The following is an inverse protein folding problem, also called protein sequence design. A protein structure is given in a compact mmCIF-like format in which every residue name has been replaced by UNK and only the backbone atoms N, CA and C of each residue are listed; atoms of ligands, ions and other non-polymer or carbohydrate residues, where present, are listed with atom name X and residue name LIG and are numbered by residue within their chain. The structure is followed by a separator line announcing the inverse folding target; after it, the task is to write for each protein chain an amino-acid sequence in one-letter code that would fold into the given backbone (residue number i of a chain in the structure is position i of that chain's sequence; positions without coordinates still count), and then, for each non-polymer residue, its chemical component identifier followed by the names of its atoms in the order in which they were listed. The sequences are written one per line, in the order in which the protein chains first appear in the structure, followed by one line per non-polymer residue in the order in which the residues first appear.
data_IF_165784324429
#
_entry.id   IF_165784324429
#
_cell.length_a   1.000
_cell.length_b   1.000
_cell.length_c   1.000
_cell.angle_alpha   90.00
_cell.angle_beta   90.00
_cell.angle_gamma   90.00
#
_symmetry.space_group_name_H-M   'P 1'
#
loop_
_entity.id
_entity.type
_entity.pdbx_description
1 polymer ?
#
# COMPACT_ATOMS: atom_id res chain seq x y z
N UNK A 1 -129.87 18.11 5.87
CA UNK A 1 -128.57 18.18 5.85
C UNK A 1 -127.79 18.72 5.27
N UNK A 2 -126.96 19.19 6.13
CA UNK A 2 -126.31 20.99 5.42
C UNK A 2 -124.95 20.41 4.88
N UNK A 3 -124.93 21.04 3.60
CA UNK A 3 -123.18 20.39 2.85
C UNK A 3 -122.24 21.57 3.08
N UNK A 4 -121.25 21.97 3.79
CA UNK A 4 -120.24 22.59 3.79
C UNK A 4 -119.12 22.30 3.14
N UNK A 5 -118.84 22.97 2.31
CA UNK A 5 -117.50 23.15 1.37
C UNK A 5 -116.42 24.06 1.79
N UNK A 6 -115.29 23.47 2.35
CA UNK A 6 -113.78 24.02 2.44
C UNK A 6 -112.91 24.55 1.41
N UNK A 7 -113.19 25.71 1.66
CA UNK A 7 -112.31 26.33 0.74
C UNK A 7 -110.49 25.95 0.56
N UNK A 8 -110.16 25.63 -0.46
CA UNK A 8 -108.45 25.38 -1.08
C UNK A 8 -107.52 26.56 -0.50
N UNK A 9 -106.86 26.65 -0.06
CA UNK A 9 -105.92 27.68 0.09
C UNK A 9 -104.75 27.34 -0.44
N UNK A 10 -104.51 27.82 -1.79
CA UNK A 10 -103.07 27.40 -2.53
C UNK A 10 -102.05 28.36 -1.65
N UNK A 11 -100.90 27.71 -1.66
CA UNK A 11 -99.45 28.00 -1.19
C UNK A 11 -98.63 28.13 -2.01
N UNK A 12 -98.23 29.32 -2.47
CA UNK A 12 -97.18 29.48 -3.66
C UNK A 12 -95.89 28.98 -2.76
N UNK A 13 -95.11 28.26 -3.19
CA UNK A 13 -93.83 27.37 -3.10
C UNK A 13 -92.73 28.24 -4.28
N UNK A 14 -92.01 29.34 -3.21
CA UNK A 14 -90.75 29.57 -3.56
C UNK A 14 -89.44 28.63 -3.77
N UNK A 15 -89.69 28.05 -5.49
CA UNK A 15 -88.55 27.29 -5.43
C UNK A 15 -87.14 28.31 -5.46
N UNK A 16 -85.99 27.62 -4.26
CA UNK A 16 -85.21 27.88 -3.46
C UNK A 16 -84.03 27.37 -5.07
N UNK A 17 -83.68 28.53 -5.88
CA UNK A 17 -82.17 28.05 -7.12
C UNK A 17 -80.91 27.58 -6.30
N UNK A 18 -80.71 26.63 -6.28
CA UNK A 18 -79.67 25.85 -5.39
C UNK A 18 -78.77 26.10 -6.84
N UNK A 19 -77.24 26.89 -6.39
CA UNK A 19 -76.58 27.21 -7.18
C UNK A 19 -75.24 25.93 -7.11
N UNK A 20 -75.36 25.24 -8.32
CA UNK A 20 -74.35 24.13 -8.36
C UNK A 20 -73.03 24.68 -8.85
N UNK A 21 -72.52 24.72 -7.37
CA UNK A 21 -71.09 24.84 -7.56
C UNK A 21 -70.49 23.76 -8.22
N UNK A 22 -70.21 23.46 -9.41
CA UNK A 22 -69.01 22.02 -9.40
C UNK A 22 -68.06 22.87 -9.02
N UNK A 23 -67.23 22.16 -7.94
CA UNK A 23 -65.74 21.69 -7.34
C UNK A 23 -65.59 20.97 -8.45
N UNK A 24 -64.51 21.42 -9.31
CA UNK A 24 -63.41 20.41 -9.91
C UNK A 24 -62.38 20.58 -8.56
N UNK A 25 -62.67 19.22 -8.21
CA UNK A 25 -61.64 19.00 -7.40
C UNK A 25 -60.61 18.22 -8.15
N UNK A 26 -59.92 18.82 -8.98
CA UNK A 26 -58.33 18.43 -9.89
C UNK A 26 -58.06 17.81 -8.76
N UNK A 27 -57.58 16.36 -8.86
CA UNK A 27 -57.21 15.86 -8.47
C UNK A 27 -55.43 16.09 -7.87
N UNK A 28 -54.80 16.53 -6.56
CA UNK A 28 -53.69 16.81 -6.86
C UNK A 28 -52.61 15.64 -7.15
N UNK A 29 -52.58 15.50 -8.09
CA UNK A 29 -51.43 14.26 -8.58
C UNK A 29 -49.90 14.89 -8.38
N UNK A 30 -49.52 15.18 -6.65
CA UNK A 30 -48.06 15.58 -6.69
C UNK A 30 -47.07 14.40 -7.03
N UNK A 31 -46.62 14.70 -8.74
CA UNK A 31 -46.03 14.27 -9.25
C UNK A 31 -44.34 14.19 -8.71
N UNK A 32 -43.90 13.81 -8.00
CA UNK A 32 -42.30 13.75 -7.17
C UNK A 32 -41.61 13.31 -8.44
N UNK A 33 -40.85 14.07 -8.73
CA UNK A 33 -39.38 13.96 -10.03
C UNK A 33 -38.09 12.90 -8.94
N UNK A 34 -38.42 11.63 -9.40
CA UNK A 34 -37.39 10.77 -8.78
C UNK A 34 -36.36 11.04 -9.71
N UNK A 35 -35.27 11.56 -9.03
CA UNK A 35 -34.01 11.48 -9.94
C UNK A 35 -33.00 10.37 -9.95
N UNK A 36 -32.60 9.52 -10.89
CA UNK A 36 -31.51 8.59 -10.96
C UNK A 36 -29.93 9.24 -10.60
N UNK A 37 -29.61 8.40 -9.89
CA UNK A 37 -28.12 8.83 -9.20
C UNK A 37 -27.12 8.99 -10.91
N UNK A 38 -26.26 9.93 -10.83
CA UNK A 38 -25.50 9.93 -11.87
C UNK A 38 -24.07 9.17 -11.44
N UNK A 39 -23.93 8.56 -11.70
CA UNK A 39 -22.37 7.42 -11.29
C UNK A 39 -21.17 7.57 -12.66
N UNK A 40 -20.20 8.20 -12.12
CA UNK A 40 -19.15 8.28 -12.70
C UNK A 40 -18.85 7.13 -13.82
N UNK A 41 -17.59 6.82 -14.27
CA UNK A 41 -16.99 5.89 -14.87
C UNK A 41 -16.12 5.31 -13.56
N UNK A 42 -16.19 3.92 -13.51
CA UNK A 42 -15.21 3.10 -12.89
C UNK A 42 -14.19 2.34 -13.57
N UNK A 43 -12.82 2.31 -13.20
CA UNK A 43 -11.68 1.44 -13.69
C UNK A 43 -11.34 0.25 -12.39
N UNK A 44 -11.10 -0.71 -13.22
CA UNK A 44 -10.50 -1.61 -11.89
C UNK A 44 -9.20 -1.18 -11.99
N UNK A 45 -8.95 -1.18 -10.57
CA UNK A 45 -7.48 -0.59 -10.57
C UNK A 45 -6.72 -2.32 -9.22
N UNK A 46 -5.51 -2.40 -9.91
CA UNK A 46 -4.45 -3.32 -9.04
C UNK A 46 -3.54 -2.52 -8.10
N UNK A 47 -3.82 -2.65 -6.76
CA UNK A 47 -3.25 -2.44 -5.52
C UNK A 47 -2.41 -2.94 -4.89
N UNK A 48 -1.33 -2.73 -5.18
CA UNK A 48 -0.06 -3.29 -4.35
C UNK A 48 0.24 -2.64 -3.06
N UNK A 49 -0.17 -3.39 -1.92
CA UNK A 49 0.85 -2.99 -0.47
C UNK A 49 2.20 -3.12 -0.27
N UNK A 50 2.45 -2.44 0.47
CA UNK A 50 4.33 -2.26 1.18
C UNK A 50 4.55 -3.68 1.43
N UNK A 51 3.51 -4.83 1.48
CA UNK A 51 4.09 -6.13 1.98
C UNK A 51 4.35 -7.13 1.04
N UNK A 52 3.86 -6.34 -0.44
CA UNK A 52 3.71 -6.79 -1.55
C UNK A 52 2.21 -7.87 -2.16
N UNK A 53 1.47 -7.70 -1.31
CA UNK A 53 0.12 -8.46 -1.22
C UNK A 53 -1.09 -7.36 -2.30
N UNK A 54 -1.61 -7.99 -3.05
CA UNK A 54 -2.58 -7.34 -4.43
C UNK A 54 -3.80 -7.58 -3.87
N UNK A 55 -4.61 -6.88 -4.71
CA UNK A 55 -6.04 -6.40 -4.11
C UNK A 55 -6.95 -5.67 -5.65
N UNK A 56 -7.62 -5.76 -6.43
CA UNK A 56 -8.21 -5.27 -7.33
C UNK A 56 -9.47 -4.21 -6.78
N UNK A 57 -9.82 -2.87 -6.77
CA UNK A 57 -10.93 -2.07 -6.28
C UNK A 57 -11.11 -0.91 -7.62
N UNK A 58 -12.56 -0.88 -6.98
CA UNK A 58 -13.22 0.20 -8.34
C UNK A 58 -13.10 1.71 -7.81
N UNK A 59 -12.25 1.81 -8.91
CA UNK A 59 -11.70 3.80 -8.60
C UNK A 59 -11.90 4.25 -9.45
N UNK A 60 -12.59 5.74 -9.60
CA UNK A 60 -12.45 6.61 -10.72
C UNK A 60 -11.49 7.26 -11.10
N UNK A 61 -10.22 6.94 -10.82
CA UNK A 61 -8.46 7.65 -11.54
C UNK A 61 -8.35 5.89 -12.52
N UNK A 62 -7.52 6.69 -13.69
CA UNK A 62 -7.74 5.86 -14.85
C UNK A 62 -6.09 4.97 -14.70
N UNK A 63 -5.54 5.24 -13.52
CA UNK A 63 -4.36 4.19 -13.52
C UNK A 63 -4.46 2.79 -13.30
N UNK A 64 -3.77 1.76 -14.21
CA UNK A 64 -4.33 0.65 -13.53
C UNK A 64 -3.86 -0.39 -12.51
N UNK A 65 -2.88 0.33 -12.11
CA UNK A 65 -1.54 -0.02 -11.09
C UNK A 65 -1.52 0.79 -9.97
N UNK A 66 -1.33 0.77 -9.21
CA UNK A 66 -1.14 1.75 -7.36
C UNK A 66 -0.37 1.12 -6.76
N UNK A 67 0.49 1.80 -6.04
CA UNK A 67 1.67 0.83 -5.31
C UNK A 67 1.80 2.00 -4.08
N UNK A 68 1.40 1.20 -2.96
CA UNK A 68 1.03 2.40 -1.32
C UNK A 68 2.85 1.93 -1.36
N UNK A 69 3.05 3.23 -1.25
CA UNK A 69 4.16 3.47 0.12
C UNK A 69 4.00 3.51 1.38
N UNK A 70 2.75 3.85 2.24
CA UNK A 70 2.05 4.31 3.62
C UNK A 70 0.78 3.45 3.69
N UNK A 71 0.81 2.11 4.20
CA UNK A 71 -0.58 1.42 4.50
C UNK A 71 -0.56 1.09 6.02
N UNK A 72 -1.52 0.28 5.68
CA UNK A 72 -1.64 -0.59 7.53
C UNK A 72 -0.61 -1.41 7.57
N UNK A 73 -0.18 -1.65 6.52
CA UNK A 73 1.19 -3.20 7.32
C UNK A 73 2.12 -2.58 7.44
N UNK A 74 2.62 -1.36 6.87
CA UNK A 74 4.07 -0.55 7.64
C UNK A 74 3.76 0.40 8.43
N UNK A 75 2.68 0.75 8.92
CA UNK A 75 2.03 1.06 9.67
C UNK A 75 2.50 0.95 11.69
N UNK A 76 3.00 1.65 12.48
CA UNK A 76 3.03 1.03 13.87
C UNK A 76 1.47 0.83 14.43
N UNK A 77 0.87 1.95 14.07
CA UNK A 77 -0.49 1.18 14.56
C UNK A 77 -1.31 0.43 14.61
N UNK A 78 -1.10 -0.22 13.49
CA UNK A 78 -1.95 -1.08 12.92
C UNK A 78 -0.93 -2.52 13.23
N UNK A 79 0.47 -2.81 13.28
CA UNK A 79 1.07 -3.59 13.52
C UNK A 79 2.32 -3.58 14.66
N UNK A 80 1.70 -3.13 15.94
CA UNK A 80 2.41 -2.75 17.49
C UNK A 80 3.28 -3.60 17.39
N UNK A 81 3.18 -4.84 17.19
CA UNK A 81 3.83 -5.92 17.60
C UNK A 81 5.50 -6.63 16.50
N UNK A 82 5.35 -5.69 15.58
CA UNK A 82 6.75 -5.45 15.12
C UNK A 82 7.70 -5.23 15.16
N UNK A 83 8.29 -5.65 15.53
CA UNK A 83 9.62 -5.01 16.35
C UNK A 83 10.68 -4.10 14.91
N UNK A 84 10.56 -5.07 13.79
CA UNK A 84 10.89 -3.91 12.67
C UNK A 84 9.99 -2.30 12.68
N UNK A 85 9.25 -2.70 12.65
CA UNK A 85 8.55 -0.80 12.77
C UNK A 85 9.08 -0.20 13.78
N UNK A 86 8.79 -0.89 15.14
CA UNK A 86 9.68 -0.02 15.97
C UNK A 86 10.81 0.47 16.44
N UNK A 87 11.69 0.43 15.28
CA UNK A 87 12.80 0.96 15.12
C UNK A 87 13.38 1.69 14.12
N UNK A 88 11.99 2.07 13.53
CA UNK A 88 11.92 3.01 12.22
C UNK A 88 11.90 4.27 12.82
N UNK A 89 13.19 5.06 12.55
CA UNK A 89 13.58 6.56 12.79
C UNK A 89 12.10 7.34 11.80
N UNK A 90 11.25 7.57 11.82
CA UNK A 90 10.53 8.09 11.11
C UNK A 90 10.63 9.51 11.08
N UNK A 91 10.96 9.64 10.20
CA UNK A 91 12.10 11.53 9.81
C UNK A 91 10.90 12.01 8.73
N UNK A 92 9.84 12.28 8.95
CA UNK A 92 9.21 12.69 7.93
C UNK A 92 8.97 13.86 7.48
N UNK A 93 9.61 15.11 8.39
CA UNK A 93 10.38 16.31 7.78
C UNK A 93 11.76 16.17 7.30
N UNK A 94 12.71 15.36 7.09
CA UNK A 94 14.14 14.87 6.72
C UNK A 94 14.79 15.64 7.53
N UNK A 95 13.96 16.12 8.63
CA UNK A 95 15.16 17.15 9.40
C UNK A 95 16.28 16.21 10.10
N UNK A 96 16.12 15.16 10.45
CA UNK A 96 17.60 14.22 10.91
C UNK A 96 18.41 13.61 9.80
N UNK A 97 17.74 13.48 8.25
CA UNK A 97 18.01 13.54 7.66
C UNK A 97 19.18 14.19 6.75
N UNK A 98 18.78 15.51 6.52
CA UNK A 98 19.47 16.73 6.53
C UNK A 98 20.54 16.80 7.58
N UNK A 99 19.75 16.68 8.97
CA UNK A 99 21.12 17.34 9.94
C UNK A 99 22.62 16.26 9.78
N UNK A 100 21.92 14.86 9.54
CA UNK A 100 23.11 13.81 9.34
C UNK A 100 23.94 14.40 8.02
N UNK A 101 23.38 14.54 6.83
CA UNK A 101 24.40 14.92 5.92
C UNK A 101 24.77 15.96 5.67
N UNK A 102 24.56 17.02 6.95
CA UNK A 102 25.25 18.23 7.17
C UNK A 102 26.79 17.91 8.15
N UNK A 103 26.04 17.03 9.48
CA UNK A 103 27.40 16.81 10.28
C UNK A 103 27.86 15.65 10.54
N UNK A 104 27.32 14.46 9.62
CA UNK A 104 27.69 13.43 10.21
C UNK A 104 26.67 12.45 10.80
N UNK A 105 26.67 11.01 11.19
CA UNK A 105 25.97 10.15 12.27
C UNK A 105 26.51 9.97 13.74
N UNK A 106 27.77 11.19 13.93
CA UNK A 106 28.70 11.00 15.25
C UNK A 106 27.50 11.32 16.10
N UNK A 107 26.33 12.08 15.97
CA UNK A 107 25.60 12.69 17.32
C UNK A 107 24.46 12.03 17.38
N UNK A 108 24.20 10.58 16.78
CA UNK A 108 23.32 9.92 16.56
C UNK A 108 23.41 8.85 18.39
N UNK A 109 22.08 8.89 18.96
CA UNK A 109 22.41 8.16 19.71
C UNK A 109 22.43 6.50 20.19
N UNK A 110 24.05 6.38 20.15
CA UNK A 110 23.84 4.63 20.14
C UNK A 110 23.14 4.37 21.30
N UNK A 111 21.39 3.92 21.20
CA UNK A 111 21.42 2.90 21.89
C UNK A 111 21.45 1.40 20.95
N UNK A 112 22.07 0.89 21.52
CA UNK A 112 22.18 -0.52 21.31
C UNK A 112 21.32 -1.36 21.06
N UNK A 113 20.28 -1.18 19.90
CA UNK A 113 19.09 -2.30 19.47
C UNK A 113 19.90 -3.49 18.85
N UNK A 114 19.29 -5.06 19.65
CA UNK A 114 19.61 -5.95 20.13
C UNK A 114 19.94 -6.60 18.42
N UNK A 115 19.62 -5.75 17.12
CA UNK A 115 19.76 -6.48 15.66
C UNK A 115 21.02 -5.81 15.03
N UNK A 116 21.62 -4.95 15.54
CA UNK A 116 22.95 -3.94 14.81
C UNK A 116 24.48 -4.31 15.65
N UNK A 117 24.17 -5.09 16.64
CA UNK A 117 24.55 -5.96 17.02
C UNK A 117 24.82 -7.32 16.55
N UNK A 118 23.75 -7.86 16.05
CA UNK A 118 23.81 -9.34 14.94
C UNK A 118 24.08 -8.89 13.55
N UNK A 119 23.83 -7.90 13.01
CA UNK A 119 24.11 -7.52 11.88
C UNK A 119 25.79 -7.11 11.42
N UNK A 120 26.62 -6.41 13.02
CA UNK A 120 27.74 -6.15 12.69
C UNK A 120 28.61 -7.61 13.24
N UNK A 121 28.34 -8.71 13.61
CA UNK A 121 28.70 -9.77 14.13
C UNK A 121 28.81 -10.72 12.87
N UNK A 122 27.20 -10.77 11.75
CA UNK A 122 27.73 -11.66 10.82
C UNK A 122 28.16 -10.94 9.17
N UNK A 123 28.43 -9.62 9.66
CA UNK A 123 29.31 -9.17 8.63
C UNK A 123 30.95 -9.24 9.09
N UNK A 124 31.08 -9.71 10.09
CA UNK A 124 32.34 -9.63 10.77
C UNK A 124 33.09 -10.64 10.50
N UNK A 125 32.02 -11.64 10.34
CA UNK A 125 32.22 -13.26 10.20
C UNK A 125 32.61 -13.74 8.87
N UNK A 126 31.40 -13.48 8.03
CA UNK A 126 31.68 -13.55 6.70
C UNK A 126 33.19 -12.41 6.11
N UNK A 127 33.36 -11.79 6.39
CA UNK A 127 34.54 -10.70 5.55
C UNK A 127 36.18 -11.59 6.80
N UNK A 128 35.50 -12.15 7.42
CA UNK A 128 36.78 -13.01 8.16
C UNK A 128 36.64 -14.41 7.31
N UNK A 129 36.03 -15.10 7.26
CA UNK A 129 36.01 -16.39 6.38
C UNK A 129 36.48 -16.09 4.99
N UNK A 130 35.62 -15.04 4.36
CA UNK A 130 36.49 -14.16 3.01
C UNK A 130 37.64 -14.51 2.46
N UNK A 131 38.36 -13.79 3.71
CA UNK A 131 40.00 -13.74 3.65
C UNK A 131 40.50 -14.43 4.25
N UNK A 132 40.36 -15.48 5.16
CA UNK A 132 40.87 -16.74 5.60
C UNK A 132 40.45 -17.62 3.72
N UNK A 133 39.65 -17.40 3.32
CA UNK A 133 39.91 -18.29 2.15
C UNK A 133 40.56 -18.14 1.08
N UNK A 134 40.78 -16.50 0.58
CA UNK A 134 41.65 -15.69 0.04
C UNK A 134 43.11 -16.26 0.15
N UNK A 135 43.41 -16.28 1.60
CA UNK A 135 44.72 -16.43 1.77
C UNK A 135 44.82 -18.01 1.58
N UNK A 136 44.33 -18.85 1.83
CA UNK A 136 43.88 -20.36 1.38
C UNK A 136 44.56 -20.89 0.12
N UNK A 137 43.82 -20.41 -0.89
CA UNK A 137 43.60 -19.70 -2.10
C UNK A 137 45.01 -19.41 -2.76
N UNK A 138 45.61 -18.59 -2.19
CA UNK A 138 47.10 -17.96 -2.60
C UNK A 138 48.20 -19.30 -1.87
N UNK A 139 47.75 -19.61 -0.46
CA UNK A 139 48.76 -20.55 -0.67
C UNK A 139 48.85 -21.52 -1.32
N UNK A 140 47.64 -22.14 -1.97
CA UNK A 140 47.47 -23.14 -2.85
C UNK A 140 48.04 -22.91 -4.06
N UNK A 141 47.83 -21.60 -4.74
CA UNK A 141 48.51 -21.29 -5.88
C UNK A 141 50.25 -20.84 -5.53
N UNK A 142 50.76 -20.76 -4.59
CA UNK A 142 52.36 -20.63 -4.47
C UNK A 142 52.91 -21.75 -4.46
N UNK A 143 52.28 -23.08 -3.52
CA UNK A 143 52.38 -24.21 -3.35
C UNK A 143 52.40 -25.21 -5.01
N UNK A 144 51.50 -24.71 -5.81
CA UNK A 144 51.38 -25.53 -7.04
C UNK A 144 52.28 -24.30 -7.73
N UNK A 145 52.56 -23.09 -7.51
CA UNK A 145 53.99 -22.47 -8.65
C UNK A 145 55.40 -22.95 -8.35
N UNK A 146 55.82 -23.43 -6.81
CA UNK A 146 56.82 -24.31 -6.35
C UNK A 146 56.99 -25.86 -6.58
N UNK A 147 55.96 -26.20 -6.98
CA UNK A 147 55.33 -27.45 -7.58
C UNK A 147 56.15 -27.49 -9.26
N UNK A 148 55.64 -26.66 -9.80
CA UNK A 148 55.83 -26.55 -11.51
C UNK A 148 57.30 -25.64 -11.85
N UNK A 149 57.94 -25.08 -10.56
CA UNK A 149 59.11 -24.62 -10.43
C UNK A 149 60.27 -25.82 -10.55
N UNK A 150 60.18 -27.07 -9.40
CA UNK A 150 60.60 -27.98 -9.78
C UNK A 150 60.96 -29.07 -10.52
N UNK A 151 59.76 -29.23 -11.39
CA UNK A 151 59.95 -30.07 -12.64
C UNK A 151 60.42 -29.88 -13.93
N UNK A 152 61.07 -28.16 -13.72
CA UNK A 152 62.33 -27.82 -14.61
C UNK A 152 63.40 -28.15 -14.47
N UNK A 153 63.82 -28.07 -13.17
CA UNK A 153 65.49 -28.42 -12.56
C UNK A 153 66.40 -29.77 -12.77
N UNK A 154 64.85 -30.46 -12.83
CA UNK A 154 65.80 -31.67 -12.87
C UNK A 154 66.77 -32.42 -14.17
N UNK A 155 66.59 -31.65 -15.56
CA UNK A 155 67.29 -31.90 -16.82
C UNK A 155 68.56 -31.48 -17.14
N UNK A 156 68.82 -30.64 -15.50
CA UNK A 156 69.93 -30.00 -16.16
C UNK A 156 71.27 -30.43 -15.40
N UNK A 157 71.40 -31.41 -14.50
CA UNK A 157 72.59 -32.27 -14.06
C UNK A 157 72.93 -33.34 -14.50
N UNK A 158 72.85 -34.08 -15.72
CA UNK A 158 73.21 -35.40 -16.00
C UNK A 158 74.25 -35.13 -17.86
N UNK A 159 74.20 -33.78 -18.11
CA UNK A 159 75.76 -33.91 -19.27
C UNK A 159 77.22 -32.87 -18.91
N UNK A 160 78.21 -33.76 -18.62
CA UNK A 160 79.61 -33.19 -19.13
C UNK A 160 80.48 -33.59 -17.93
N UNK A 161 80.93 -34.50 -17.26
CA UNK A 161 82.41 -35.23 -17.32
C UNK A 161 82.61 -36.20 -17.85
N UNK A 162 83.21 -36.50 -18.93
CA UNK A 162 84.56 -37.65 -19.70
C UNK A 162 85.03 -37.02 -20.05
N UNK A 163 86.56 -37.19 -19.62
CA UNK A 163 88.38 -37.21 -20.55
C UNK A 163 88.14 -36.64 -21.75
N UNK A 164 88.88 -35.43 -22.23
CA UNK A 164 90.34 -36.12 -22.37
C UNK A 164 91.24 -34.72 -21.75
#
# INVERSE_FOLDING_TARGET
MTLSIPLRRSAVTAARVQTSTTFICSQCRHATLLRRPKRPYTFTQLITLSDGSTFTHRTTSPAPVYRSTRDTRNSLLWNPSSSKLMNVEEDEAGRLAAFRAKFGRSWDANTPTEAEANNKAEQTDKQAEAAARAAAEEEEEDNLLDLISSFGQEEGQTSGKKKN
#
